data_IF_092857529778
#
_entry.id   IF_092857529778
#
_cell.length_a   1.000
_cell.length_b   1.000
_cell.length_c   1.000
_cell.angle_alpha   90.00
_cell.angle_beta   90.00
_cell.angle_gamma   90.00
#
_symmetry.space_group_name_H-M   'P 1'
#
loop_
_entity.id
_entity.type
_entity.pdbx_description
1 polymer ?
#
# COMPACT_ATOMS: atom_id res chain seq x y z
N UNK A 1 26.73 15.57 -1.93
CA UNK A 1 25.30 15.61 -2.13
C UNK A 1 25.12 15.74 -0.66
N UNK A 2 25.32 14.74 0.44
CA UNK A 2 25.30 15.41 2.34
C UNK A 2 25.72 16.59 2.90
N UNK A 3 27.36 16.55 2.39
CA UNK A 3 27.87 17.63 2.36
C UNK A 3 27.42 18.94 2.04
N UNK A 4 27.26 19.23 0.76
CA UNK A 4 26.48 20.36 0.25
C UNK A 4 25.10 20.67 0.91
N UNK A 5 23.94 19.56 1.50
CA UNK A 5 23.20 20.09 2.24
C UNK A 5 23.38 20.37 3.56
N UNK A 6 24.60 19.64 4.15
CA UNK A 6 25.06 20.33 5.62
C UNK A 6 25.62 22.29 5.55
N UNK A 7 26.23 22.33 4.47
CA UNK A 7 26.56 23.43 4.25
C UNK A 7 25.16 24.46 3.63
N UNK A 8 24.33 23.68 2.98
CA UNK A 8 22.87 25.04 3.11
C UNK A 8 22.20 25.23 4.47
N UNK A 9 22.19 24.22 5.12
CA UNK A 9 21.87 23.95 6.92
C UNK A 9 22.60 24.94 7.39
N UNK A 10 24.26 25.20 7.24
CA UNK A 10 24.75 26.04 8.18
C UNK A 10 24.24 27.20 7.82
N UNK A 11 24.16 27.91 7.10
CA UNK A 11 23.57 29.13 6.28
C UNK A 11 22.38 29.67 7.06
N UNK A 12 21.84 29.02 7.61
CA UNK A 12 20.28 29.16 7.68
C UNK A 12 19.67 29.75 9.33
N UNK A 13 20.42 29.05 10.36
CA UNK A 13 20.66 29.28 11.74
C UNK A 13 20.97 30.11 12.46
N UNK A 14 20.86 31.35 12.83
CA UNK A 14 21.17 32.31 13.52
C UNK A 14 21.19 31.95 15.30
N UNK A 15 21.75 31.58 16.48
CA UNK A 15 21.97 31.02 17.44
C UNK A 15 20.66 30.18 17.87
N UNK A 16 20.67 29.35 19.01
CA UNK A 16 21.98 28.95 19.90
C UNK A 16 22.73 27.75 19.53
N UNK A 17 24.28 27.48 20.34
CA UNK A 17 25.09 26.71 19.74
C UNK A 17 25.10 25.25 20.19
N UNK A 18 23.82 24.87 21.71
CA UNK A 18 23.35 23.82 22.19
C UNK A 18 22.66 22.96 21.11
N UNK A 19 21.47 23.65 20.90
CA UNK A 19 20.92 22.49 19.84
C UNK A 19 21.34 21.90 18.98
N UNK A 20 21.94 22.89 17.80
CA UNK A 20 22.94 23.17 16.88
C UNK A 20 23.85 21.80 17.09
N UNK A 21 24.66 22.23 18.03
CA UNK A 21 25.67 21.22 18.63
C UNK A 21 25.89 19.54 18.87
N UNK A 22 23.98 19.69 19.83
CA UNK A 22 23.84 17.99 19.91
C UNK A 22 23.15 17.31 18.59
N UNK A 23 22.51 18.20 17.85
CA UNK A 23 21.70 17.78 16.75
C UNK A 23 22.98 17.18 15.63
N UNK A 24 24.15 18.40 15.73
CA UNK A 24 25.46 18.06 15.02
C UNK A 24 26.27 17.14 15.18
N UNK A 25 26.26 16.98 16.21
CA UNK A 25 27.12 15.92 17.31
C UNK A 25 26.75 14.72 17.13
N UNK A 26 25.61 14.73 17.29
CA UNK A 26 24.77 12.90 17.59
C UNK A 26 24.41 12.74 16.02
N UNK A 27 24.06 13.40 15.11
CA UNK A 27 24.54 13.31 13.56
C UNK A 27 25.93 12.68 13.20
N UNK A 28 27.40 13.31 13.86
CA UNK A 28 28.85 12.85 13.95
C UNK A 28 28.50 11.83 14.50
N UNK A 29 28.41 11.51 15.43
CA UNK A 29 28.75 10.32 16.07
C UNK A 29 28.28 9.05 15.58
N UNK A 30 26.44 9.27 14.87
CA UNK A 30 26.08 8.48 14.23
C UNK A 30 27.53 7.95 12.59
N UNK A 31 27.59 8.81 12.55
CA UNK A 31 28.54 8.94 11.40
C UNK A 31 30.18 8.59 11.19
N UNK A 32 30.30 8.91 12.55
CA UNK A 32 31.77 8.52 13.02
C UNK A 32 31.72 7.18 13.38
N UNK A 33 31.22 6.74 13.90
CA UNK A 33 31.00 5.17 14.63
C UNK A 33 30.94 4.32 13.47
N UNK A 34 30.98 4.20 12.49
CA UNK A 34 30.66 3.39 11.32
C UNK A 34 29.88 2.11 11.92
N UNK A 35 28.91 2.03 12.81
CA UNK A 35 28.90 0.66 13.51
C UNK A 35 27.70 -0.15 12.54
N UNK A 36 26.47 0.63 11.56
CA UNK A 36 25.32 0.45 11.20
C UNK A 36 25.64 1.02 9.41
N UNK A 37 25.35 -0.26 8.87
CA UNK A 37 25.01 -0.07 7.16
C UNK A 37 23.80 0.84 6.80
N UNK A 38 24.52 1.65 6.04
CA UNK A 38 23.43 3.11 6.03
C UNK A 38 21.96 2.26 5.60
N UNK A 39 20.39 2.52 6.00
CA UNK A 39 19.73 1.80 5.86
C UNK A 39 18.81 0.59 6.22
N UNK A 40 19.96 0.02 6.90
CA UNK A 40 19.91 -1.83 7.76
C UNK A 40 18.64 -0.92 8.51
N UNK A 41 17.93 -2.17 9.26
CA UNK A 41 17.09 -1.99 10.28
C UNK A 41 17.85 -1.72 11.59
N UNK A 42 19.11 -1.57 11.86
CA UNK A 42 19.62 -1.24 13.10
C UNK A 42 20.10 0.07 12.81
N UNK A 43 20.06 0.87 11.53
CA UNK A 43 20.31 2.24 11.48
C UNK A 43 19.45 2.81 11.44
N UNK A 44 18.07 2.26 11.43
CA UNK A 44 16.50 2.71 11.57
C UNK A 44 16.32 2.82 13.32
N UNK A 45 16.70 1.87 13.65
CA UNK A 45 16.34 2.09 14.94
C UNK A 45 17.13 2.62 15.93
N UNK A 46 17.93 3.37 15.42
CA UNK A 46 19.18 4.58 16.32
C UNK A 46 18.44 5.84 16.00
N UNK A 47 18.23 6.23 14.32
CA UNK A 47 17.41 7.19 14.59
C UNK A 47 15.80 7.53 15.04
N UNK A 48 14.90 6.04 15.60
CA UNK A 48 14.08 6.08 16.44
C UNK A 48 14.30 6.17 17.96
N UNK A 49 15.50 5.94 18.09
CA UNK A 49 15.81 6.10 19.81
C UNK A 49 15.72 7.42 19.67
N UNK A 50 16.46 8.38 18.55
CA UNK A 50 16.91 10.01 18.71
C UNK A 50 15.46 10.37 18.49
N UNK A 51 14.52 9.86 17.90
CA UNK A 51 13.23 10.69 17.78
C UNK A 51 12.54 10.59 19.09
N UNK A 52 12.79 9.65 19.85
CA UNK A 52 12.26 9.49 21.25
C UNK A 52 12.98 10.24 22.37
N UNK A 53 13.83 10.25 22.30
CA UNK A 53 14.84 11.05 23.12
C UNK A 53 14.77 12.59 22.98
N UNK A 54 14.34 13.15 21.32
CA UNK A 54 14.03 14.27 21.48
C UNK A 54 12.72 15.12 21.48
N UNK A 55 11.87 13.89 21.59
CA UNK A 55 9.98 13.59 22.14
C UNK A 55 10.10 14.19 23.58
N UNK A 56 10.95 12.94 24.10
CA UNK A 56 11.13 12.86 25.56
C UNK A 56 11.11 14.39 26.24
N UNK A 57 12.30 15.35 25.72
CA UNK A 57 13.30 16.59 26.01
C UNK A 57 11.91 17.42 25.45
N UNK A 58 11.42 17.46 24.59
CA UNK A 58 10.78 18.40 24.11
C UNK A 58 9.41 18.26 24.94
N UNK A 59 9.17 17.21 25.60
CA UNK A 59 7.45 16.90 26.78
C UNK A 59 8.06 17.80 27.92
N UNK A 60 9.51 17.16 28.45
CA UNK A 60 10.05 18.09 29.78
C UNK A 60 9.50 19.96 29.50
N UNK A 61 10.46 20.33 28.80
CA UNK A 61 10.25 21.32 28.44
C UNK A 61 8.92 21.91 27.88
N UNK A 62 7.68 21.61 27.98
CA UNK A 62 5.94 21.83 27.57
C UNK A 62 5.33 21.61 28.99
N UNK A 63 6.46 20.98 30.62
CA UNK A 63 6.09 21.06 31.81
C UNK A 63 6.40 22.44 32.35
N UNK A 64 5.66 22.71 33.27
CA UNK A 64 6.27 23.53 34.39
C UNK A 64 6.33 25.10 34.15
N UNK A 65 6.01 26.18 35.25
CA UNK A 65 5.99 27.46 35.04
C UNK A 65 7.16 28.42 33.99
N UNK A 66 8.46 27.48 33.67
CA UNK A 66 8.79 28.00 32.60
C UNK A 66 9.14 27.59 31.08
N UNK A 67 7.46 26.95 31.04
CA UNK A 67 7.52 26.64 29.68
C UNK A 67 7.17 28.00 28.61
N UNK A 68 6.66 29.22 28.77
CA UNK A 68 7.01 30.15 27.71
C UNK A 68 8.03 30.16 27.17
N UNK A 69 9.22 30.49 28.36
CA UNK A 69 10.71 30.52 27.81
C UNK A 69 11.22 30.36 27.06
N UNK A 70 10.96 28.58 26.67
CA UNK A 70 11.32 27.56 26.10
C UNK A 70 11.09 27.30 24.27
N UNK A 71 9.52 28.07 24.09
CA UNK A 71 9.08 27.95 23.28
C UNK A 71 9.50 28.04 22.10
N UNK A 72 10.58 28.84 22.01
CA UNK A 72 11.70 28.73 20.82
C UNK A 72 12.81 27.39 20.70
N UNK A 73 12.78 26.61 21.97
CA UNK A 73 13.47 25.49 21.71
C UNK A 73 12.87 24.16 21.93
N UNK A 74 11.44 24.63 21.81
CA UNK A 74 10.43 23.63 21.84
C UNK A 74 10.07 22.86 20.19
N UNK A 75 10.28 24.52 19.90
CA UNK A 75 9.90 24.71 18.07
C UNK A 75 11.32 23.88 17.60
N UNK A 76 12.31 24.09 17.72
CA UNK A 76 13.75 23.82 17.40
C UNK A 76 13.91 21.71 17.55
N UNK A 77 13.43 21.86 18.46
CA UNK A 77 13.47 20.41 18.27
C UNK A 77 12.30 19.19 17.86
N UNK A 78 11.23 20.46 17.46
CA UNK A 78 10.52 19.67 16.61
C UNK A 78 10.98 20.05 15.00
N UNK A 79 11.50 20.80 15.01
CA UNK A 79 12.50 21.06 13.36
C UNK A 79 12.90 19.79 13.33
N UNK A 80 13.99 19.59 14.28
CA UNK A 80 14.71 18.64 14.36
C UNK A 80 14.47 16.85 14.09
N UNK A 81 12.89 16.59 15.02
CA UNK A 81 12.42 15.66 14.92
C UNK A 81 12.05 15.40 13.62
N UNK A 82 11.69 16.46 12.86
CA UNK A 82 11.23 16.54 11.47
C UNK A 82 12.25 15.93 10.32
N UNK A 83 13.65 16.87 10.90
CA UNK A 83 14.29 16.43 9.91
C UNK A 83 15.29 14.88 10.26
N UNK A 84 15.20 14.16 11.44
CA UNK A 84 15.64 13.10 11.17
C UNK A 84 14.34 12.33 10.97
N UNK A 85 13.25 12.75 10.83
CA UNK A 85 11.78 11.63 10.52
C UNK A 85 12.55 11.42 8.70
N UNK A 86 12.42 12.41 8.21
CA UNK A 86 13.28 12.41 7.37
C UNK A 86 14.28 11.80 6.48
N UNK A 87 15.12 11.70 7.26
CA UNK A 87 16.26 11.07 7.10
C UNK A 87 16.32 9.46 6.84
N UNK A 88 15.42 9.33 8.08
CA UNK A 88 14.78 7.76 8.68
C UNK A 88 14.08 7.33 7.26
N UNK A 89 12.99 8.24 6.50
CA UNK A 89 12.72 7.82 5.44
C UNK A 89 13.45 7.42 4.44
N UNK A 90 14.65 8.69 3.79
CA UNK A 90 15.52 8.61 2.81
C UNK A 90 16.18 7.56 3.07
N UNK A 91 17.02 7.04 4.16
CA UNK A 91 17.99 5.77 4.61
C UNK A 91 16.63 4.59 4.31
N UNK A 92 15.68 4.46 4.80
CA UNK A 92 15.04 3.43 4.97
C UNK A 92 14.51 3.06 3.00
N UNK A 93 13.83 4.11 2.28
CA UNK A 93 13.98 4.05 0.88
C UNK A 93 14.96 2.98 0.23
N UNK A 94 16.11 3.33 0.82
CA UNK A 94 17.75 2.61 0.40
C UNK A 94 17.59 1.86 0.68
N UNK A 95 17.98 1.47 1.91
CA UNK A 95 17.85 0.08 2.62
C UNK A 95 16.87 -0.97 1.64
N UNK A 96 15.36 -0.44 1.37
CA UNK A 96 14.56 -1.41 0.96
C UNK A 96 15.11 -1.81 -0.51
N UNK A 97 15.47 -0.43 -1.72
CA UNK A 97 16.48 -0.26 -2.92
C UNK A 97 17.86 -1.27 -2.87
N UNK A 98 18.46 -1.32 -1.75
CA UNK A 98 19.91 -2.23 -1.59
C UNK A 98 19.30 -3.28 -1.22
N UNK A 99 17.88 -4.03 -1.06
CA UNK A 99 17.51 -5.32 -0.02
C UNK A 99 18.30 -5.69 0.80
N UNK A 100 18.55 -4.60 1.73
CA UNK A 100 18.71 -4.25 3.40
C UNK A 100 17.90 -4.47 4.11
N UNK A 101 16.28 -4.10 3.74
CA UNK A 101 15.23 -4.13 4.25
C UNK A 101 14.09 -4.76 3.54
N UNK A 102 13.39 -5.66 4.01
CA UNK A 102 11.72 -5.79 3.16
C UNK A 102 11.07 -4.80 3.47
N UNK A 103 10.37 -4.18 2.48
CA UNK A 103 9.35 -3.87 2.61
C UNK A 103 7.84 -4.64 2.25
N UNK A 104 6.92 -4.47 3.73
CA UNK A 104 6.37 -6.26 3.31
C UNK A 104 6.71 -7.31 3.54
N UNK A 105 6.39 -8.61 3.89
CA UNK A 105 6.70 -9.60 3.85
C UNK A 105 6.08 -10.69 5.57
N UNK A 106 5.99 -11.94 5.12
CA UNK A 106 5.85 -12.92 6.35
C UNK A 106 7.01 -12.27 8.09
N UNK A 107 6.21 -12.16 9.00
CA UNK A 107 6.52 -11.82 10.09
C UNK A 107 6.93 -12.99 10.67
N UNK A 108 7.02 -13.65 10.51
CA UNK A 108 6.87 -15.38 10.96
C UNK A 108 8.44 -15.82 10.29
N UNK A 109 9.43 -15.79 11.00
CA UNK A 109 11.00 -16.55 11.14
C UNK A 109 10.55 -18.00 10.24
N UNK A 110 12.02 -18.11 9.25
CA UNK A 110 11.82 -19.29 8.30
C UNK A 110 11.61 -20.21 9.42
N UNK A 111 12.04 -20.39 10.41
CA UNK A 111 12.12 -21.58 10.85
C UNK A 111 10.25 -21.91 11.50
N UNK A 112 9.85 -20.88 11.68
CA UNK A 112 8.53 -21.14 12.21
C UNK A 112 7.36 -21.29 10.88
N UNK A 113 7.78 -21.33 9.72
CA UNK A 113 6.81 -21.11 8.84
C UNK A 113 6.21 -22.54 8.49
N UNK A 114 5.42 -22.52 8.33
CA UNK A 114 4.82 -23.62 7.51
C UNK A 114 4.16 -23.39 6.12
N UNK A 115 3.82 -24.82 5.63
CA UNK A 115 3.15 -24.56 4.58
C UNK A 115 1.26 -24.71 4.98
N UNK A 116 1.11 -23.08 4.17
CA UNK A 116 -0.27 -22.56 4.43
C UNK A 116 -1.18 -23.42 3.00
N UNK A 117 -1.46 -24.77 3.14
CA UNK A 117 -2.17 -25.57 2.43
C UNK A 117 -3.54 -24.99 2.70
N UNK A 118 -4.62 -25.73 1.76
CA UNK A 118 -6.01 -25.33 1.35
C UNK A 118 -6.71 -25.39 3.15
N UNK A 119 -6.31 -26.26 3.75
CA UNK A 119 -7.27 -26.68 4.79
C UNK A 119 -6.43 -25.55 5.93
N UNK A 120 -5.41 -25.85 6.28
CA UNK A 120 -4.39 -24.77 7.16
C UNK A 120 -5.58 -23.26 6.95
N UNK A 121 -5.58 -23.22 5.48
CA UNK A 121 -5.92 -21.67 5.12
C UNK A 121 -7.48 -21.02 5.22
N UNK A 122 -8.40 -22.34 5.54
CA UNK A 122 -9.40 -22.29 5.52
C UNK A 122 -10.04 -21.99 7.16
N UNK A 123 -9.06 -23.13 8.13
CA UNK A 123 -8.95 -22.56 9.27
C UNK A 123 -8.17 -21.32 9.71
N UNK A 124 -7.29 -20.80 9.30
CA UNK A 124 -7.19 -19.57 9.66
C UNK A 124 -7.81 -18.55 9.42
N UNK A 125 -8.41 -18.79 8.03
CA UNK A 125 -9.47 -17.46 8.11
C UNK A 125 -10.49 -17.64 8.82
N UNK A 126 -11.35 -18.86 9.21
CA UNK A 126 -12.00 -18.81 10.73
C UNK A 126 -12.03 -18.10 11.71
N UNK A 127 -10.58 -18.96 11.84
CA UNK A 127 -10.34 -18.14 13.42
C UNK A 127 -10.14 -16.58 13.27
N UNK A 128 -9.44 -16.09 11.89
CA UNK A 128 -9.44 -14.53 11.87
C UNK A 128 -10.79 -13.80 12.14
N UNK A 129 -11.76 -14.32 11.56
CA UNK A 129 -12.65 -14.19 11.12
C UNK A 129 -13.52 -14.23 12.46
N UNK A 130 -13.39 -14.87 13.36
CA UNK A 130 -13.73 -15.11 14.82
C UNK A 130 -13.44 -14.08 15.64
N UNK A 131 -12.09 -13.89 15.46
CA UNK A 131 -11.03 -12.22 15.88
C UNK A 131 -11.60 -11.02 15.93
N UNK A 132 -12.25 -11.12 14.55
CA UNK A 132 -12.59 -10.17 14.10
C UNK A 132 -14.15 -9.29 14.81
N UNK A 133 -14.93 -10.76 14.65
CA UNK A 133 -16.23 -10.46 16.03
C UNK A 133 -15.67 -9.93 17.29
N UNK A 134 -15.14 -10.88 17.96
CA UNK A 134 -14.68 -10.46 19.19
C UNK A 134 -14.14 -8.94 19.68
N UNK A 135 -13.39 -8.48 17.95
CA UNK A 135 -12.74 -7.03 18.29
C UNK A 135 -13.73 -6.20 17.86
N UNK A 136 -15.13 -6.45 17.20
CA UNK A 136 -16.29 -5.66 16.78
C UNK A 136 -17.27 -5.46 18.54
N UNK A 137 -16.96 -6.92 19.49
CA UNK A 137 -17.50 -6.70 20.71
C UNK A 137 -17.28 -5.52 21.55
N UNK A 138 -15.69 -6.05 21.65
CA UNK A 138 -14.72 -5.10 21.99
C UNK A 138 -14.51 -3.46 21.41
N UNK A 139 -15.38 -3.38 20.42
CA UNK A 139 -15.36 -1.35 20.02
C UNK A 139 -16.89 -1.66 20.09
N UNK A 140 -17.50 -1.91 20.18
CA UNK A 140 -19.08 -1.64 20.83
C UNK A 140 -19.20 -1.58 21.96
N UNK A 141 -18.57 -2.28 22.82
CA UNK A 141 -18.19 -1.67 24.51
C UNK A 141 -17.94 -0.64 24.75
N UNK A 142 -16.82 -0.06 24.03
CA UNK A 142 -15.91 0.88 23.90
C UNK A 142 -16.50 2.77 23.54
N UNK A 143 -17.46 2.18 22.78
CA UNK A 143 -18.33 3.24 21.86
C UNK A 143 -17.90 3.74 20.69
N UNK A 144 -17.66 2.62 20.42
CA UNK A 144 -16.67 2.73 18.50
C UNK A 144 -17.75 1.78 17.50
N UNK A 145 -17.26 2.12 16.66
CA UNK A 145 -18.61 1.76 15.04
C UNK A 145 -17.79 0.37 14.95
N UNK A 146 -18.15 -0.36 14.60
CA UNK A 146 -17.71 -1.99 14.26
C UNK A 146 -17.24 -1.67 12.69
N UNK A 147 -16.44 -2.94 12.73
CA UNK A 147 -15.46 -2.78 10.84
C UNK A 147 -16.21 -3.62 10.66
N UNK A 148 -16.59 -3.67 9.06
CA UNK A 148 -17.27 -4.62 8.68
C UNK A 148 -15.90 -5.85 8.08
N UNK A 149 -15.66 -7.06 8.26
CA UNK A 149 -15.48 -8.01 7.48
C UNK A 149 -15.80 -8.33 6.11
N UNK A 150 -14.85 -8.57 5.12
CA UNK A 150 -15.25 -8.67 3.95
C UNK A 150 -15.03 -9.94 3.42
N UNK A 151 -14.02 -10.62 3.29
CA UNK A 151 -13.33 -11.70 2.15
C UNK A 151 -12.16 -11.75 2.10
N UNK A 152 -11.73 -13.02 1.99
CA UNK A 152 -10.11 -13.44 1.18
C UNK A 152 -10.25 -12.56 0.13
N UNK A 153 -8.77 -11.95 0.13
CA UNK A 153 -8.69 -11.26 -1.05
C UNK A 153 -7.28 -11.70 -1.86
N UNK A 154 -6.44 -11.10 -2.46
CA UNK A 154 -4.94 -11.40 -3.26
C UNK A 154 -5.26 -13.44 -3.58
N UNK A 155 -4.28 -13.88 -3.59
CA UNK A 155 -4.52 -15.47 -3.59
C UNK A 155 -5.55 -16.23 -2.61
N UNK A 156 -5.44 -15.73 -1.67
CA UNK A 156 -6.58 -16.68 -0.54
C UNK A 156 -7.72 -15.87 -1.39
N UNK A 157 -7.82 -15.19 -1.77
CA UNK A 157 -9.85 -15.11 -2.82
C UNK A 157 -10.00 -16.72 -3.11
N UNK A 158 -9.44 -17.39 -3.55
CA UNK A 158 -10.48 -18.52 -4.22
C UNK A 158 -9.80 -19.78 -2.82
N UNK A 159 -10.15 -19.26 -1.40
CA UNK A 159 -9.88 -20.76 -0.13
C UNK A 159 -10.63 -21.70 -0.75
N UNK A 160 -12.44 -21.19 -0.46
CA UNK A 160 -13.17 -21.72 -0.17
C UNK A 160 -13.53 -22.17 -1.45
N UNK A 161 -13.19 -21.51 -2.92
CA UNK A 161 -13.55 -22.51 -4.07
C UNK A 161 -12.25 -23.93 -4.31
N UNK A 162 -11.35 -23.31 -3.68
CA UNK A 162 -10.01 -24.52 -3.81
C UNK A 162 -10.40 -26.17 -3.08
N UNK A 163 -11.18 -25.36 -1.59
CA UNK A 163 -11.45 -26.57 -0.51
C UNK A 163 -12.78 -26.98 -1.35
N UNK A 164 -13.91 -26.60 -2.02
CA UNK A 164 -14.80 -26.74 -2.22
C UNK A 164 -14.34 -27.73 -3.63
N UNK A 165 -13.30 -28.27 -4.28
CA UNK A 165 -12.89 -28.76 -5.28
C UNK A 165 -11.92 -29.62 -4.97
N UNK A 166 -11.45 -29.78 -3.51
CA UNK A 166 -10.73 -30.70 -3.20
C UNK A 166 -9.50 -30.41 -3.66
N UNK A 167 -8.92 -29.29 -3.94
CA UNK A 167 -7.89 -28.76 -4.29
C UNK A 167 -6.33 -28.64 -2.97
N UNK A 168 -5.67 -29.68 -3.29
CA UNK A 168 -4.37 -28.91 -2.92
C UNK A 168 -3.46 -27.84 -3.05
N UNK A 169 -3.60 -26.80 -2.92
CA UNK A 169 -3.02 -25.12 -3.28
C UNK A 169 -2.60 -24.67 -1.92
N UNK A 170 -1.54 -24.83 -1.78
CA UNK A 170 -0.49 -23.96 -1.24
C UNK A 170 -0.42 -22.49 -1.77
N UNK A 171 -0.37 -21.63 -0.40
CA UNK A 171 -0.50 -20.37 -0.40
C UNK A 171 0.55 -19.61 0.17
N UNK A 172 1.07 -18.46 -0.23
CA UNK A 172 2.22 -17.75 0.75
C UNK A 172 1.70 -16.97 2.33
N UNK A 173 0.75 -16.14 2.11
CA UNK A 173 0.28 -15.01 3.26
C UNK A 173 -1.44 -15.30 2.91
N UNK A 174 -2.17 -14.91 4.19
CA UNK A 174 -3.41 -14.89 3.77
C UNK A 174 -3.74 -13.25 3.09
N UNK A 175 -4.34 -12.71 2.44
CA UNK A 175 -4.70 -11.63 2.90
C UNK A 175 -6.05 -11.22 2.80
N UNK A 176 -6.83 -10.64 3.73
CA UNK A 176 -7.92 -10.46 4.30
C UNK A 176 -8.90 -9.02 4.20
N UNK A 177 -9.71 -8.74 2.94
CA UNK A 177 -9.76 -7.49 2.71
C UNK A 177 -11.00 -6.93 4.74
N UNK A 178 -10.83 -6.00 4.95
CA UNK A 178 -11.66 -5.56 6.38
C UNK A 178 -12.29 -3.77 5.73
N UNK A 179 -13.29 -3.48 6.18
CA UNK A 179 -13.47 -2.03 5.82
C UNK A 179 -13.33 -1.15 7.28
N UNK A 180 -13.33 -0.85 7.54
CA UNK A 180 -13.38 0.44 8.48
C UNK A 180 -13.51 1.65 8.05
N UNK A 181 -14.41 2.15 9.73
CA UNK A 181 -15.46 3.15 8.76
C UNK A 181 -14.46 4.63 9.09
N UNK A 182 -15.41 5.27 8.51
CA UNK A 182 -14.75 7.14 8.07
C UNK A 182 -14.71 7.74 9.55
N UNK A 183 -14.01 8.48 10.00
CA UNK A 183 -14.27 9.53 11.50
C UNK A 183 -14.02 10.81 10.64
N UNK A 184 -15.11 10.90 9.80
CA UNK A 184 -15.33 12.71 9.72
C UNK A 184 -15.55 13.81 10.27
N UNK A 185 -14.65 15.03 10.62
CA UNK A 185 -15.37 15.89 11.02
C UNK A 185 -15.24 17.12 9.91
N UNK A 186 -16.04 17.81 10.37
CA UNK A 186 -16.52 19.36 9.44
C UNK A 186 -15.72 20.40 9.05
N UNK A 187 -14.47 19.51 8.68
CA UNK A 187 -12.96 20.15 8.55
C UNK A 187 -12.34 19.55 7.64
N UNK A 188 -12.19 18.32 7.86
CA UNK A 188 -11.24 17.62 6.90
C UNK A 188 -11.69 17.11 5.34
N UNK A 189 -10.54 17.13 4.71
CA UNK A 189 -11.14 16.31 3.43
C UNK A 189 -11.01 14.84 3.96
N UNK A 190 -11.53 14.22 3.17
CA UNK A 190 -11.93 12.49 2.72
C UNK A 190 -10.78 11.87 3.18
N UNK A 191 -9.80 11.69 2.10
CA UNK A 191 -8.70 11.57 2.52
C UNK A 191 -7.41 11.83 3.82
N UNK A 192 -7.80 12.82 4.61
CA UNK A 192 -7.49 12.82 6.31
C UNK A 192 -8.41 11.92 7.09
N UNK A 193 -9.27 12.38 6.68
CA UNK A 193 -10.71 11.72 7.78
C UNK A 193 -10.17 9.84 7.68
N UNK A 194 -10.21 9.17 6.82
CA UNK A 194 -9.40 7.69 5.99
C UNK A 194 -8.08 7.21 7.09
N UNK A 195 -7.35 8.72 6.22
CA UNK A 195 -5.82 8.00 7.18
C UNK A 195 -6.22 8.46 9.21
N UNK A 196 -6.93 8.88 9.24
CA UNK A 196 -7.42 9.39 10.85
C UNK A 196 -7.93 8.11 11.54
N UNK A 197 -8.92 7.58 10.47
CA UNK A 197 -9.76 6.86 11.13
C UNK A 197 -8.85 5.15 10.78
N UNK A 198 -8.22 5.05 9.82
CA UNK A 198 -7.10 4.15 10.07
C UNK A 198 -6.32 3.51 10.96
N UNK A 199 -5.55 4.97 11.64
CA UNK A 199 -4.65 4.96 12.92
C UNK A 199 -5.63 4.91 14.00
N UNK A 200 -6.76 5.66 13.96
CA UNK A 200 -7.42 4.84 15.13
C UNK A 200 -7.70 3.72 15.74
N UNK A 201 -8.34 3.05 14.44
CA UNK A 201 -8.77 1.50 14.32
C UNK A 201 -7.06 0.63 14.56
N UNK A 202 -6.35 1.34 14.08
CA UNK A 202 -5.56 0.08 14.08
C UNK A 202 -4.80 0.14 15.91
N UNK A 203 -4.84 1.38 16.41
CA UNK A 203 -4.96 1.52 18.00
C UNK A 203 -5.52 0.89 18.76
N UNK A 204 -6.86 1.01 18.48
CA UNK A 204 -7.75 -0.12 19.20
C UNK A 204 -8.09 -1.44 18.93
N UNK A 205 -6.92 -1.69 17.89
CA UNK A 205 -7.06 -3.11 17.40
C UNK A 205 -6.00 -3.83 18.70
N UNK A 206 -4.91 -2.90 18.50
CA UNK A 206 -3.42 -2.92 19.42
C UNK A 206 -4.43 -2.91 20.97
N UNK A 207 -5.02 -2.33 21.61
CA UNK A 207 -5.65 -2.34 23.12
C UNK A 207 -6.17 -3.58 23.02
N UNK A 208 -7.27 -3.89 21.83
CA UNK A 208 -7.86 -5.24 22.13
C UNK A 208 -7.19 -6.44 22.12
N UNK A 209 -5.95 -6.82 21.24
CA UNK A 209 -5.00 -7.57 21.10
C UNK A 209 -4.48 -8.14 22.91
N UNK A 210 -4.43 -6.40 23.65
CA UNK A 210 -3.45 -6.93 24.78
C UNK A 210 -4.45 -7.04 25.95
N UNK A 211 -5.97 -6.28 26.02
CA UNK A 211 -7.01 -6.81 27.07
C UNK A 211 -7.65 -7.87 26.94
N UNK A 212 -7.59 -8.30 25.70
CA UNK A 212 -8.72 -9.52 25.42
C UNK A 212 -7.58 -10.94 25.29
N UNK A 213 -6.14 -10.88 24.63
CA UNK A 213 -5.30 -11.75 25.13
C UNK A 213 -6.06 -13.16 24.39
N UNK A 214 -6.54 -13.20 23.03
CA UNK A 214 -7.09 -14.17 22.26
C UNK A 214 -6.52 -15.40 22.19
N UNK A 215 -6.60 -16.43 22.16
CA UNK A 215 -6.29 -17.52 22.27
C UNK A 215 -5.43 -18.00 21.35
N UNK A 216 -6.28 -17.94 20.58
CA UNK A 216 -6.09 -18.72 19.06
C UNK A 216 -5.15 -17.27 18.59
N UNK A 217 -4.69 -16.55 18.89
CA UNK A 217 -4.14 -15.02 18.25
C UNK A 217 -2.12 -15.30 19.58
N UNK A 218 -1.27 -14.84 18.05
CA UNK A 218 -0.02 -14.83 18.83
C UNK A 218 0.07 -13.72 19.30
N UNK A 219 -0.26 -13.08 19.86
CA UNK A 219 -0.35 -11.05 19.96
C UNK A 219 1.21 -10.83 20.41
N UNK A 220 2.04 -12.02 20.50
CA UNK A 220 3.74 -11.23 20.90
C UNK A 220 4.08 -11.15 19.21
N UNK A 221 4.25 -12.37 18.47
CA UNK A 221 4.36 -12.17 17.24
C UNK A 221 3.33 -10.99 16.42
N UNK A 222 2.41 -10.70 16.84
CA UNK A 222 1.72 -10.17 16.06
C UNK A 222 1.99 -8.39 16.12
N UNK A 223 2.27 -8.13 17.96
CA UNK A 223 2.09 -6.85 17.99
C UNK A 223 3.90 -6.58 18.18
N UNK A 224 5.04 -7.57 17.25
CA UNK A 224 6.48 -7.62 17.73
C UNK A 224 6.78 -5.84 17.33
N UNK A 225 7.65 -4.83 18.42
CA UNK A 225 8.09 -3.84 18.09
C UNK A 225 8.91 -3.34 16.61
N UNK A 226 8.08 -2.42 15.61
CA UNK A 226 8.09 -1.69 14.60
C UNK A 226 7.93 -2.34 13.60
N UNK A 227 6.75 -3.81 13.54
CA UNK A 227 6.21 -4.13 12.48
C UNK A 227 4.45 -3.80 12.30
N UNK A 228 4.13 -3.89 11.65
CA UNK A 228 2.52 -3.58 11.09
C UNK A 228 1.53 -4.32 12.09
N UNK A 229 0.69 -3.51 12.58
CA UNK A 229 -0.31 -5.03 13.64
C UNK A 229 -1.39 -5.43 12.97
N UNK A 230 -1.14 -4.43 11.49
CA UNK A 230 -2.84 -5.09 10.92
C UNK A 230 -2.07 -6.64 10.01
N UNK A 231 -0.87 -7.45 10.54
CA UNK A 231 -0.41 -8.67 9.97
C UNK A 231 -0.56 -9.28 11.33
N UNK A 232 -1.38 -9.93 11.08
CA UNK A 232 -2.23 -10.85 12.01
C UNK A 232 -1.84 -12.38 12.17
N UNK A 233 -1.04 -12.94 13.42
CA UNK A 233 -0.35 -14.37 13.69
C UNK A 233 -1.72 -15.37 14.51
N UNK A 234 -1.77 -16.13 13.56
CA UNK A 234 -3.30 -17.25 13.84
C UNK A 234 -1.97 -18.14 14.45
N UNK A 235 -3.17 -18.71 15.68
CA UNK A 235 -2.57 -20.40 15.93
C UNK A 235 -3.40 -21.17 15.32
N UNK A 236 -2.86 -22.20 14.39
CA UNK A 236 -4.20 -23.44 14.35
C UNK A 236 -4.19 -24.07 15.18
N UNK A 237 -4.97 -25.33 15.28
CA UNK A 237 -5.14 -26.29 16.09
C UNK A 237 -4.00 -27.23 16.43
N UNK A 238 -3.21 -27.70 15.31
CA UNK A 238 -2.20 -28.37 15.26
C UNK A 238 -1.16 -27.47 15.88
N UNK A 239 -1.02 -26.04 16.40
CA UNK A 239 0.07 -25.05 16.54
C UNK A 239 0.93 -24.72 15.72
N UNK A 240 0.36 -24.88 14.65
CA UNK A 240 1.17 -23.89 13.52
C UNK A 240 0.75 -22.53 13.34
N UNK A 241 1.67 -21.72 12.78
CA UNK A 241 1.34 -20.42 12.91
C UNK A 241 1.10 -19.76 11.43
N UNK A 242 -0.04 -18.93 11.26
CA UNK A 242 -0.33 -18.77 10.18
C UNK A 242 -0.13 -17.01 10.02
N UNK A 243 0.28 -16.04 9.13
CA UNK A 243 -0.02 -15.04 8.74
C UNK A 243 -0.88 -14.49 8.22
N UNK A 244 -2.56 -14.14 8.84
CA UNK A 244 -3.24 -13.07 7.84
C UNK A 244 -2.97 -11.68 8.07
N UNK A 245 -2.94 -11.33 6.65
CA UNK A 245 -2.60 -9.40 6.56
C UNK A 245 -3.81 -8.81 5.96
N UNK A 246 -4.57 -7.94 7.16
CA UNK A 246 -5.39 -7.00 7.16
C UNK A 246 -5.06 -6.10 5.76
N UNK A 247 -5.66 -6.41 4.72
CA UNK A 247 -5.64 -4.96 4.01
C UNK A 247 -7.31 -4.08 4.30
N UNK A 248 -6.86 -2.66 4.38
CA UNK A 248 -7.68 -2.08 5.25
C UNK A 248 -8.57 -1.55 4.12
N UNK A 249 -10.04 -1.34 3.79
CA UNK A 249 -10.68 -0.19 2.87
C UNK A 249 -11.49 0.54 3.63
N UNK A 250 -12.22 1.07 3.09
CA UNK A 250 -13.26 2.11 3.83
C UNK A 250 -14.62 2.05 3.03
N UNK A 251 -15.85 2.10 3.89
CA UNK A 251 -17.18 1.95 2.95
C UNK A 251 -17.46 2.14 1.06
N UNK A 252 -16.59 3.83 1.43
CA UNK A 252 -17.04 3.90 0.15
C UNK A 252 -16.30 3.04 -1.24
N UNK A 253 -15.80 2.66 -0.91
CA UNK A 253 -14.54 1.93 -2.34
C UNK A 253 -14.53 0.46 -1.82
N UNK A 254 -15.34 -0.07 -0.92
CA UNK A 254 -15.42 -1.28 -0.75
C UNK A 254 -15.32 -2.27 -1.53
N UNK A 255 -16.02 -1.82 -2.85
CA UNK A 255 -16.44 -2.81 -3.73
C UNK A 255 -15.59 -2.94 -4.85
N UNK A 256 -14.76 -1.55 -5.06
CA UNK A 256 -13.80 -1.65 -5.27
C UNK A 256 -12.36 -2.63 -5.37
N UNK A 257 -12.18 -2.29 -3.94
CA UNK A 257 -11.22 -3.38 -3.54
C UNK A 257 -11.48 -4.31 -3.82
N UNK A 258 -12.94 -5.46 -3.76
CA UNK A 258 -13.10 -6.58 -4.12
C UNK A 258 -12.51 -6.96 -4.90
N UNK A 259 -12.93 -6.26 -5.94
CA UNK A 259 -12.25 -6.77 -7.49
C UNK A 259 -10.52 -6.43 -7.66
N UNK A 260 -10.03 -4.68 -6.79
CA UNK A 260 -8.93 -4.46 -6.94
C UNK A 260 -7.63 -5.35 -6.67
N UNK A 261 -7.87 -6.04 -5.27
CA UNK A 261 -7.36 -6.57 -5.04
C UNK A 261 -7.47 -8.50 -4.89
N UNK A 262 -8.43 -8.87 -5.59
CA UNK A 262 -8.39 -10.31 -6.32
C UNK A 262 -7.50 -10.23 -7.60
N UNK A 263 -6.85 -11.25 -8.15
CA UNK A 263 -6.25 -12.02 -8.82
C UNK A 263 -6.90 -13.03 -9.77
N UNK A 264 -6.49 -12.66 -11.14
CA UNK A 264 -6.90 -14.21 -11.67
C UNK A 264 -6.44 -15.58 -10.70
N UNK A 265 -7.18 -16.24 -10.69
CA UNK A 265 -6.80 -17.72 -10.32
C UNK A 265 -5.43 -18.12 -10.66
N UNK A 266 -4.31 -18.45 -10.16
CA UNK A 266 -3.44 -18.82 -10.70
C UNK A 266 -2.23 -17.67 -11.35
N UNK A 267 -2.67 -16.73 -11.07
CA UNK A 267 -1.96 -15.88 -11.63
C UNK A 267 -1.35 -14.46 -10.60
N UNK A 268 -0.42 -14.08 -10.87
CA UNK A 268 0.42 -13.10 -9.71
C UNK A 268 -0.27 -11.86 -9.91
N UNK A 269 -1.12 -11.25 -8.68
CA UNK A 269 -1.46 -10.01 -8.75
C UNK A 269 -0.98 -8.97 -9.27
N UNK A 270 0.28 -8.79 -9.40
CA UNK A 270 0.55 -7.78 -9.80
C UNK A 270 0.84 -7.47 -11.58
N UNK A 271 0.48 -8.78 -12.13
CA UNK A 271 0.11 -8.48 -13.63
C UNK A 271 -1.25 -7.84 -14.07
N UNK A 272 -2.01 -7.68 -12.92
CA UNK A 272 -3.18 -6.98 -13.23
C UNK A 272 -2.89 -6.10 -13.12
N UNK A 273 -2.67 -5.42 -11.57
CA UNK A 273 -2.15 -4.48 -11.06
C UNK A 273 -1.39 -3.47 -12.28
N UNK A 274 0.11 -4.21 -13.08
CA UNK A 274 0.64 -3.66 -13.95
C UNK A 274 -0.08 -2.79 -15.08
N UNK A 275 -1.26 -3.75 -15.44
CA UNK A 275 -2.11 -3.55 -16.08
C UNK A 275 -3.00 -2.12 -16.15
N UNK A 276 -3.44 -2.12 -15.23
CA UNK A 276 -3.95 -0.24 -14.67
C UNK A 276 -3.25 0.29 -14.25
N UNK A 277 -1.90 -0.13 -14.28
CA UNK A 277 -0.51 1.66 -13.54
C UNK A 277 -0.20 1.40 -15.71
N UNK A 278 -0.24 1.08 -16.25
CA UNK A 278 -0.15 1.05 -17.71
C UNK A 278 -0.94 2.05 -18.51
N UNK A 279 -2.13 1.86 -18.10
CA UNK A 279 -3.42 2.51 -18.40
C UNK A 279 -3.49 4.12 -17.96
N UNK A 280 -3.63 4.03 -16.66
CA UNK A 280 -3.32 5.28 -15.55
C UNK A 280 -2.30 6.09 -16.41
N UNK A 281 -1.10 5.46 -16.23
CA UNK A 281 0.15 6.68 -16.71
C UNK A 281 0.32 7.07 -17.96
N UNK A 282 -0.56 6.75 -19.12
CA UNK A 282 -0.83 7.02 -20.78
C UNK A 282 -2.20 7.70 -20.47
N UNK A 283 -2.92 7.62 -19.66
CA UNK A 283 -4.40 8.55 -19.24
C UNK A 283 -3.97 9.85 -18.36
N UNK A 284 -2.97 9.53 -17.81
CA UNK A 284 -2.45 10.64 -16.80
C UNK A 284 -3.45 10.43 -15.50
N UNK A 285 -3.72 9.70 -15.39
CA UNK A 285 -4.51 9.11 -14.13
C UNK A 285 -4.40 8.30 -13.04
N UNK A 286 -4.80 7.96 -12.27
CA UNK A 286 -4.55 6.85 -11.38
C UNK A 286 -6.10 6.02 -10.96
N UNK A 287 -5.35 5.05 -11.29
CA UNK A 287 -6.17 3.51 -10.96
C UNK A 287 -5.86 2.91 -9.86
N UNK A 288 -5.98 3.31 -8.92
CA UNK A 288 -5.46 2.97 -7.84
C UNK A 288 -6.32 2.18 -6.86
N UNK A 289 -6.64 2.39 -5.55
CA UNK A 289 -6.90 1.45 -4.32
C UNK A 289 -8.51 2.39 -3.80
N UNK A 290 -8.64 3.31 -4.27
CA UNK A 290 -9.37 4.40 -4.11
C UNK A 290 -10.29 4.39 -5.23
N UNK A 291 -10.25 3.88 -6.39
CA UNK A 291 -11.18 3.71 -7.94
C UNK A 291 -10.16 4.95 -8.63
N UNK A 292 -10.61 5.22 -9.76
CA UNK A 292 -9.96 6.17 -10.59
C UNK A 292 -9.90 7.27 -10.21
N UNK A 293 -8.67 8.24 -10.41
CA UNK A 293 -8.32 9.94 -9.76
C UNK A 293 -8.23 10.30 -10.71
N UNK A 294 -8.02 11.50 -10.65
CA UNK A 294 -7.84 12.74 -11.98
C UNK A 294 -7.17 13.78 -10.68
N UNK A 295 -6.21 14.02 -11.15
CA UNK A 295 -5.34 15.54 -10.43
C UNK A 295 -4.79 16.39 -11.61
N UNK A 296 -5.75 17.38 -11.04
CA UNK A 296 -5.91 18.62 -12.26
C UNK A 296 -5.26 19.99 -11.53
N UNK A 297 -4.52 20.48 -11.93
CA UNK A 297 -3.84 22.18 -11.51
C UNK A 297 -3.96 22.76 -13.01
N UNK A 298 -4.91 24.12 -12.27
CA UNK A 298 -5.42 25.27 -13.62
C UNK A 298 -6.14 24.49 -14.36
N UNK A 299 -7.13 22.91 -14.41
CA UNK A 299 -7.75 22.65 -15.05
C UNK A 299 -7.27 22.03 -16.13
N UNK A 300 -6.35 21.73 -15.59
CA UNK A 300 -5.39 20.79 -16.63
C UNK A 300 -4.79 19.49 -15.82
N UNK A 301 -5.16 18.52 -16.62
CA UNK A 301 -4.63 17.03 -15.71
C UNK A 301 -3.14 16.86 -15.55
N UNK A 302 -2.77 16.21 -14.02
CA UNK A 302 -1.14 16.59 -13.71
C UNK A 302 -1.14 15.06 -13.26
N UNK A 303 0.44 14.47 -13.81
CA UNK A 303 0.71 13.59 -13.15
C UNK A 303 0.77 12.97 -11.60
N UNK A 304 0.72 11.97 -11.02
CA UNK A 304 0.28 11.72 -9.69
C UNK A 304 1.54 11.68 -8.71
N UNK A 305 2.88 12.16 -9.51
CA UNK A 305 4.19 12.91 -8.67
C UNK A 305 3.88 14.15 -8.09
N UNK A 306 3.07 14.90 -8.81
CA UNK A 306 2.11 16.11 -8.41
C UNK A 306 1.19 16.35 -7.77
N UNK A 307 1.11 16.00 -7.10
CA UNK A 307 -0.37 15.44 -5.92
C UNK A 307 -0.18 16.56 -4.48
N UNK A 308 1.17 16.22 -4.25
CA UNK A 308 1.51 17.62 -3.18
C UNK A 308 1.83 18.96 -3.72
N UNK A 309 1.87 19.67 -4.75
CA UNK A 309 2.14 20.85 -5.53
C UNK A 309 0.61 21.38 -5.10
N UNK A 310 1.10 23.00 -4.50
CA UNK A 310 0.20 23.97 -3.84
C UNK A 310 -1.14 24.08 -6.25
N UNK A 311 -2.25 24.09 -5.14
CA UNK A 311 -3.07 24.39 -6.33
C UNK A 311 -3.18 22.93 -7.14
N UNK A 312 -3.01 21.77 -6.79
CA UNK A 312 -3.35 20.45 -7.33
C UNK A 312 -4.93 19.84 -6.40
N UNK A 313 -5.77 19.87 -7.40
CA UNK A 313 -6.84 19.28 -6.55
C UNK A 313 -7.05 17.75 -7.03
N UNK A 314 -7.59 17.27 -6.40
CA UNK A 314 -7.36 15.84 -6.87
C UNK A 314 -9.34 15.29 -6.91
N UNK A 315 -9.74 14.92 -8.15
CA UNK A 315 -11.53 14.59 -8.51
C UNK A 315 -11.43 12.70 -8.50
N UNK A 316 -12.36 12.40 -7.77
CA UNK A 316 -12.92 10.72 -8.59
C UNK A 316 -13.93 10.70 -9.64
N UNK A 317 -13.09 10.02 -10.47
CA UNK A 317 -13.70 9.85 -11.49
C UNK A 317 -14.73 8.68 -11.39
N UNK A 318 -14.67 7.55 -10.42
CA UNK A 318 -15.55 6.54 -10.39
C UNK A 318 -14.99 6.02 -9.18
N UNK A 319 -15.79 4.78 -8.27
CA UNK A 319 -15.72 3.83 -7.62
C UNK A 319 -16.08 2.35 -7.92
N UNK A 320 -16.87 2.72 -9.16
CA UNK A 320 -17.21 1.34 -9.71
C UNK A 320 -16.07 0.29 -10.60
N UNK A 321 -15.58 -0.73 -10.04
CA UNK A 321 -14.81 -1.48 -10.87
C UNK A 321 -15.28 -1.85 -11.95
N UNK A 322 -16.94 -2.69 -11.97
CA UNK A 322 -17.27 -2.82 -13.05
C UNK A 322 -17.90 -2.59 -13.65
N UNK A 323 -17.77 -1.04 -14.31
CA UNK A 323 -17.64 0.24 -15.38
C UNK A 323 -16.71 1.09 -15.47
N UNK A 324 -15.83 0.85 -14.63
CA UNK A 324 -14.36 2.46 -14.65
C UNK A 324 -14.00 2.76 -15.90
N UNK A 325 -14.00 1.58 -16.88
CA UNK A 325 -13.55 1.95 -18.26
C UNK A 325 -14.45 3.19 -19.14
N UNK A 326 -15.49 2.60 -19.28
CA UNK A 326 -16.77 3.44 -19.33
C UNK A 326 -16.76 4.83 -18.98
N UNK A 327 -16.63 4.64 -17.17
CA UNK A 327 -16.56 5.82 -16.78
C UNK A 327 -15.43 7.30 -17.07
N UNK A 328 -14.62 6.46 -17.12
CA UNK A 328 -13.13 6.82 -17.66
C UNK A 328 -13.39 6.89 -19.54
N UNK A 329 -14.38 6.69 -20.19
CA UNK A 329 -14.46 7.35 -21.47
C UNK A 329 -15.43 8.48 -21.53
N UNK A 330 -16.68 8.24 -20.48
CA UNK A 330 -17.25 9.32 -20.33
C UNK A 330 -16.81 10.60 -19.56
N UNK A 331 -15.96 10.42 -18.69
CA UNK A 331 -14.86 11.72 -18.32
C UNK A 331 -14.65 12.77 -19.54
N UNK A 332 -13.80 11.61 -20.58
CA UNK A 332 -12.28 11.89 -21.09
C UNK A 332 -13.40 12.52 -22.84
N UNK A 333 -14.78 12.47 -22.75
CA UNK A 333 -15.17 12.86 -23.94
C UNK A 333 -16.16 14.10 -24.10
N UNK A 334 -16.16 15.16 -24.43
CA UNK A 334 -16.97 15.81 -24.33
C UNK A 334 -19.01 15.59 -24.74
N UNK A 335 -19.46 15.18 -24.02
CA UNK A 335 -20.67 14.59 -24.60
C UNK A 335 -21.38 13.28 -24.40
N UNK A 336 -22.42 13.25 -25.12
CA UNK A 336 -22.80 11.91 -25.16
C UNK A 336 -21.44 10.75 -26.05
N UNK A 337 -21.22 9.79 -25.45
CA UNK A 337 -20.67 8.78 -25.66
C UNK A 337 -20.98 7.06 -26.15
N UNK A 338 -21.16 7.27 -27.33
CA UNK A 338 -20.72 5.99 -27.92
C UNK A 338 -20.26 4.90 -27.71
N UNK A 339 -19.99 4.34 -26.99
CA UNK A 339 -19.63 3.07 -27.10
C UNK A 339 -19.13 1.95 -27.95
N UNK A 340 -17.86 2.07 -28.20
CA UNK A 340 -17.57 0.79 -28.96
C UNK A 340 -18.13 -0.72 -28.42
N UNK A 341 -18.74 -1.79 -29.05
CA UNK A 341 -19.23 -2.88 -29.03
C UNK A 341 -17.65 -3.97 -27.53
N UNK A 342 -16.83 -3.64 -27.83
CA UNK A 342 -15.90 -4.49 -27.08
C UNK A 342 -16.13 -3.81 -25.68
N UNK A 343 -15.78 -2.44 -25.84
CA UNK A 343 -16.24 -1.83 -24.30
C UNK A 343 -17.19 -1.97 -23.60
N UNK A 344 -18.51 -1.94 -23.96
CA UNK A 344 -20.05 -2.62 -23.76
C UNK A 344 -19.51 -3.75 -23.18
N UNK A 345 -19.33 -4.52 -23.52
CA UNK A 345 -18.90 -6.17 -22.92
C UNK A 345 -17.98 -6.19 -22.24
N UNK A 346 -16.77 -5.15 -22.44
CA UNK A 346 -15.73 -5.47 -21.18
C UNK A 346 -15.87 -3.70 -20.45
N UNK A 347 -16.66 -3.08 -19.79
CA UNK A 347 -16.64 -2.05 -19.13
C UNK A 347 -15.96 -2.29 -17.99
N UNK A 348 -14.97 -3.06 -17.39
CA UNK A 348 -14.33 -2.84 -16.31
C UNK A 348 -14.06 -4.24 -15.77
N UNK A 349 -14.05 -4.79 -14.80
CA UNK A 349 -13.29 -6.11 -14.26
C UNK A 349 -15.13 -6.60 -13.24
N UNK A 350 -15.04 -7.96 -13.34
CA UNK A 350 -15.78 -8.45 -12.53
C UNK A 350 -15.49 -8.74 -11.03
N UNK A 351 -15.52 -8.34 -10.02
CA UNK A 351 -14.62 -8.88 -8.98
C UNK A 351 -14.90 -10.28 -8.39
N UNK A 352 -16.04 -10.85 -8.75
CA UNK A 352 -16.17 -12.22 -8.33
C UNK A 352 -15.46 -13.13 -9.99
N UNK A 353 -15.14 -12.50 -10.43
CA UNK A 353 -14.50 -13.70 -11.80
C UNK A 353 -13.55 -12.40 -12.39
N UNK A 354 -12.34 -12.34 -11.78
CA UNK A 354 -11.38 -11.23 -12.38
C UNK A 354 -10.58 -12.15 -13.60
N UNK A 355 -10.34 -11.34 -15.01
CA UNK A 355 -10.18 -12.05 -15.89
C UNK A 355 -8.80 -11.10 -16.34
N UNK A 356 -7.43 -10.97 -16.51
CA UNK A 356 -6.75 -10.01 -16.66
C UNK A 356 -6.58 -9.48 -18.98
N UNK A 357 -7.32 -10.43 -19.48
CA UNK A 357 -7.76 -10.60 -20.59
C UNK A 357 -9.46 -9.72 -20.97
N UNK A 358 -10.13 -9.65 -19.54
CA UNK A 358 -11.23 -9.25 -19.96
C UNK A 358 -10.79 -7.53 -19.86
N UNK A 359 -9.73 -7.61 -18.92
CA UNK A 359 -9.48 -6.09 -18.81
C UNK A 359 -8.37 -5.60 -19.79
N UNK A 360 -7.50 -6.26 -20.41
CA UNK A 360 -6.92 -6.02 -21.91
C UNK A 360 -8.46 -5.49 -23.16
N UNK A 361 -9.12 -6.57 -22.93
CA UNK A 361 -10.38 -6.44 -24.28
C UNK A 361 -10.90 -5.01 -23.97
N UNK A 362 -11.39 -4.80 -22.64
CA UNK A 362 -11.95 -3.34 -22.15
C UNK A 362 -11.32 -2.19 -22.34
N UNK A 363 -9.44 -2.38 -22.20
CA UNK A 363 -8.32 -1.19 -22.67
C UNK A 363 -8.57 -0.80 -24.12
N UNK A 364 -9.11 -1.86 -25.17
CA UNK A 364 -8.82 -1.84 -26.58
C UNK A 364 -10.33 -1.40 -26.99
N UNK A 365 -11.06 -1.65 -26.27
CA UNK A 365 -12.66 -1.17 -26.69
C UNK A 365 -12.32 0.39 -26.29
N UNK A 366 -12.03 0.81 -25.16
CA UNK A 366 -12.10 2.27 -24.65
C UNK A 366 -11.42 2.56 -25.60
N UNK A 367 -9.89 2.37 -25.80
CA UNK A 367 -8.92 3.06 -27.28
C UNK A 367 -9.72 3.19 -28.44
N UNK A 368 -10.79 2.60 -28.96
CA UNK A 368 -11.66 2.69 -29.99
C UNK A 368 -12.47 3.24 -29.65
N UNK A 369 -13.54 3.45 -28.69
CA UNK A 369 -14.25 4.49 -28.40
C UNK A 369 -13.49 5.94 -28.26
N UNK A 370 -12.68 5.79 -27.77
CA UNK A 370 -11.79 7.38 -27.77
C UNK A 370 -10.91 8.17 -28.90
N UNK A 371 -11.06 6.70 -29.88
CA UNK A 371 -10.98 7.40 -31.00
C UNK A 371 -11.91 7.64 -31.91
N UNK A 372 -13.47 7.11 -31.79
CA UNK A 372 -14.30 7.86 -32.56
C UNK A 372 -14.53 8.77 -32.16
N UNK A 373 -14.80 9.29 -30.74
CA UNK A 373 -14.47 11.11 -30.27
C UNK A 373 -13.48 11.84 -30.29
N UNK A 374 -12.90 11.28 -31.56
CA UNK A 374 -11.28 12.10 -31.52
C UNK A 374 -10.84 12.58 -30.57
N UNK A 375 -10.83 12.09 -29.46
CA UNK A 375 -9.86 12.59 -28.07
C UNK A 375 -8.61 11.80 -27.97
N UNK A 376 -8.44 10.62 -28.35
CA UNK A 376 -7.24 9.73 -28.86
C UNK A 376 -6.84 9.16 -30.27
N UNK A 377 -5.70 8.63 -30.63
CA UNK A 377 -5.30 7.55 -31.42
C UNK A 377 -5.52 6.19 -31.04
N UNK A 378 -6.21 5.29 -31.13
CA UNK A 378 -6.34 4.03 -30.73
C UNK A 378 -5.04 3.11 -30.41
N UNK A 379 -4.29 3.68 -31.78
CA UNK A 379 -3.03 2.66 -32.11
C UNK A 379 -1.77 3.27 -30.95
N UNK A 380 -1.88 4.65 -31.08
CA UNK A 380 -0.93 5.04 -29.81
C UNK A 380 -1.24 4.82 -28.87
N UNK A 381 -2.17 5.11 -28.31
CA UNK A 381 -3.20 4.11 -26.72
C UNK A 381 -2.40 2.87 -26.95
N UNK A 382 -2.89 1.82 -27.31
CA UNK A 382 -2.34 0.41 -27.07
C UNK A 382 -1.04 -0.21 -27.47
N UNK A 383 -0.34 0.78 -28.49
CA UNK A 383 1.11 0.78 -28.59
C UNK A 383 1.95 1.67 -27.05
N UNK A 384 1.31 2.50 -26.48
CA UNK A 384 1.89 3.00 -25.34
C UNK A 384 1.83 1.91 -23.49
N UNK A 385 0.02 1.30 -23.89
CA UNK A 385 -0.08 0.71 -22.82
C UNK A 385 0.72 -0.30 -22.92
N UNK A 386 0.87 -1.48 -23.84
CA UNK A 386 1.58 -2.32 -23.92
C UNK A 386 3.35 -2.37 -23.61
N UNK A 387 4.13 -0.81 -24.29
CA UNK A 387 5.25 -0.75 -23.97
C UNK A 387 5.14 -0.70 -22.24
N UNK A 388 4.20 0.22 -21.87
CA UNK A 388 4.44 0.30 -19.79
C UNK A 388 3.99 -0.64 -19.40
N UNK A 389 3.14 -1.41 -19.89
CA UNK A 389 3.21 -2.84 -19.39
C UNK A 389 3.95 -3.82 -19.06
N UNK A 390 4.52 -3.85 -20.48
CA UNK A 390 6.04 -4.85 -20.30
C UNK A 390 7.27 -4.41 -19.85
N UNK A 391 7.38 -3.43 -19.86
CA UNK A 391 8.53 -2.36 -18.87
C UNK A 391 7.94 -2.62 -17.56
N UNK A 392 6.86 -2.24 -16.67
CA UNK A 392 6.45 -2.76 -15.52
C UNK A 392 6.52 -4.01 -15.19
N UNK A 393 6.43 -5.43 -16.00
CA UNK A 393 6.65 -6.55 -15.92
C UNK A 393 8.03 -7.10 -15.57
N UNK A 394 9.03 -6.47 -16.17
CA UNK A 394 10.31 -6.83 -16.49
C UNK A 394 10.47 -5.83 -14.83
N UNK A 395 10.54 -4.83 -14.53
CA UNK A 395 10.79 -4.05 -13.39
C UNK A 395 10.91 -4.69 -12.07
N UNK A 396 9.40 -5.13 -11.82
CA UNK A 396 9.40 -6.32 -11.04
C UNK A 396 9.65 -7.30 -10.18
N UNK A 397 10.27 -8.29 -11.84
CA UNK A 397 10.89 -9.28 -11.51
C UNK A 397 12.51 -9.12 -11.18
N UNK A 398 12.94 -7.76 -12.13
CA UNK A 398 14.47 -7.11 -11.41
C UNK A 398 14.32 -7.13 -10.00
N UNK A 399 13.14 -6.55 -9.94
CA UNK A 399 13.32 -5.99 -8.28
C UNK A 399 13.68 -6.96 -7.66
N UNK A 400 12.53 -8.04 -7.68
CA UNK A 400 13.22 -9.28 -6.51
C UNK A 400 14.42 -9.77 -6.91
N UNK A 401 14.76 -10.43 -8.34
CA UNK A 401 16.59 -10.56 -8.30
C UNK A 401 17.56 -9.56 -7.48
N UNK A 402 17.13 -8.47 -7.64
CA UNK A 402 17.87 -7.45 -6.35
C UNK A 402 17.65 -7.34 -4.67
N UNK A 403 16.43 -8.58 -4.75
CA UNK A 403 16.18 -8.84 -3.50
C UNK A 403 16.84 -10.26 -2.94
N UNK A 404 17.49 -11.08 -3.95
CA UNK A 404 18.10 -12.19 -3.66
C UNK A 404 17.25 -13.40 -3.62
N UNK A 405 16.49 -13.45 -4.52
CA UNK A 405 15.70 -14.47 -5.40
C UNK A 405 16.55 -15.38 -6.28
N UNK A 406 16.14 -16.94 -5.73
CA UNK A 406 17.67 -17.76 -6.65
C UNK A 406 17.48 -17.50 -8.05
N UNK A 407 18.46 -17.76 -8.84
CA UNK A 407 18.03 -17.68 -10.43
C UNK A 407 17.19 -18.76 -10.91
N UNK A 408 17.35 -19.62 -10.46
CA UNK A 408 16.07 -20.99 -10.91
C UNK A 408 14.67 -20.11 -10.93
N UNK A 409 14.41 -19.43 -9.77
CA UNK A 409 12.87 -18.72 -9.42
C UNK A 409 12.88 -17.74 -10.20
N UNK A 410 13.89 -16.96 -10.86
CA UNK A 410 14.04 -15.87 -11.25
C UNK A 410 13.37 -16.04 -12.50
N UNK A 411 13.99 -16.97 -13.31
CA UNK A 411 14.00 -17.44 -14.73
C UNK A 411 12.72 -17.96 -15.23
N UNK A 412 12.30 -19.40 -14.03
CA UNK A 412 10.75 -19.10 -14.10
C UNK A 412 9.53 -17.75 -13.73
N UNK A 413 10.03 -17.27 -13.12
CA UNK A 413 9.23 -15.92 -12.90
C UNK A 413 9.44 -15.05 -14.26
N UNK A 414 10.56 -15.10 -14.88
CA UNK A 414 10.50 -14.23 -16.60
C UNK A 414 9.69 -14.84 -17.46
N UNK A 415 9.80 -16.45 -17.28
CA UNK A 415 8.87 -17.25 -18.67
C UNK A 415 7.60 -17.01 -18.49
N UNK A 416 7.27 -16.95 -17.23
CA UNK A 416 5.48 -16.69 -16.99
C UNK A 416 5.45 -15.23 -16.97
N UNK A 417 5.97 -14.23 -16.74
CA UNK A 417 5.63 -12.80 -17.45
C UNK A 417 5.48 -13.15 -18.95
N UNK A 418 6.77 -13.26 -19.74
CA UNK A 418 6.40 -13.05 -21.21
C UNK A 418 5.50 -13.98 -21.08
N UNK A 419 5.04 -14.70 -21.10
CA UNK A 419 4.05 -15.80 -21.63
C UNK A 419 2.67 -14.39 -21.42
N UNK A 420 2.17 -13.93 -20.25
CA UNK A 420 1.35 -13.08 -19.70
C UNK A 420 1.64 -12.14 -20.54
N UNK A 421 2.47 -11.19 -21.22
CA UNK A 421 2.52 -10.55 -22.13
C UNK A 421 2.68 -10.38 -23.04
N UNK A 422 2.85 -11.36 -23.53
CA UNK A 422 2.10 -11.88 -25.12
C UNK A 422 0.91 -12.36 -25.12
N UNK A 423 -0.07 -12.69 -24.33
CA UNK A 423 -1.59 -12.92 -24.43
C UNK A 423 -2.39 -11.30 -23.87
N UNK A 424 -1.40 -11.01 -23.31
CA UNK A 424 -2.48 -9.43 -23.17
C UNK A 424 -1.77 -8.68 -24.71
N UNK A 425 -0.84 -8.71 -24.85
CA UNK A 425 -0.17 -7.90 -26.09
C UNK A 425 -1.11 -8.55 -27.64
N UNK A 426 -1.55 -9.81 -27.61
CA UNK A 426 -1.96 -10.44 -28.27
C UNK A 426 -3.67 -9.56 -28.64
N UNK A 427 -4.25 -9.87 -27.05
CA UNK A 427 -5.43 -9.73 -26.61
C UNK A 427 -5.58 -7.71 -27.07
N UNK A 428 -4.98 -6.70 -27.00
CA UNK A 428 -5.66 -5.76 -26.85
C UNK A 428 -4.89 -5.16 -28.70
N UNK A 429 -4.35 -5.61 -28.90
CA UNK A 429 -3.73 -5.45 -30.52
C UNK A 429 -5.01 -5.13 -31.29
N UNK A 430 -4.97 -4.20 -32.21
CA UNK A 430 -6.02 -3.65 -32.92
C UNK A 430 -6.11 -4.49 -34.37
#
# INVERSE_FOLDING_TARGET
MINSYLYSYENKMNSSSVAKNFVLQTVKTLLEKKQYEYGSQKYLNELDGLIDELQRLKHSLRKGPTRLKYRKEMHRLQDAIGAIRYLKNVARREGIKKGLLSEGGLKLDPSDRTTVDTKAAEEAVDIYELMIDDWNEYLVSHDYEEVNKIRPVGSSAYIAKDAEQGLDVSYGDIDYLVSFPVIATTQMNFRQAERESKKKYENLFIEFLRSSMPENIDVEKTLKPGSNPMMVIVKLSDGSLVQVDTVVTHPEYREWMKGRYTPERGIKGYTIGNLYKALGDYLVMSIGTEGVLVRARDGERVHSRFSRSKGVETHRVTTDIRSFLRDIAQYLVDGEVIEHDLLEQNPGVNPENVKILGLAKGIKGLALTLQSHGVYNAEEMVNSVKRYYSQNMRNNIESKKKKGVSEEVYQKLLELNEKIISLVDEEISL
#
